data_IF_155718148538
#
_entry.id   IF_155718148538
#
_cell.length_a   1.000
_cell.length_b   1.000
_cell.length_c   1.000
_cell.angle_alpha   90.00
_cell.angle_beta   90.00
_cell.angle_gamma   90.00
#
_symmetry.space_group_name_H-M   'P 1'
#
loop_
_entity.id
_entity.type
_entity.pdbx_description
1 polymer ?
#
# COMPACT_ATOMS: atom_id res chain seq x y z
N UNK A 1 27.68 -26.30 -23.34
CA UNK A 1 28.09 -27.02 -21.81
C UNK A 1 27.57 -26.16 -20.76
N UNK A 2 26.73 -26.37 -19.89
CA UNK A 2 26.52 -25.75 -19.00
C UNK A 2 27.05 -26.27 -17.81
N UNK A 3 27.43 -25.09 -17.39
CA UNK A 3 28.61 -25.31 -16.43
C UNK A 3 28.00 -25.67 -15.19
N UNK A 4 28.30 -27.41 -14.37
CA UNK A 4 28.35 -27.89 -13.48
C UNK A 4 28.23 -26.74 -12.41
N UNK A 5 29.17 -25.95 -12.46
CA UNK A 5 29.44 -25.40 -11.08
C UNK A 5 28.42 -23.93 -10.43
N UNK A 6 27.76 -23.87 -11.46
CA UNK A 6 26.57 -22.65 -11.40
C UNK A 6 25.38 -23.47 -10.64
N UNK A 7 25.06 -24.75 -11.00
CA UNK A 7 23.87 -25.65 -10.11
C UNK A 7 24.29 -26.12 -9.09
N UNK A 8 25.85 -25.81 -8.43
CA UNK A 8 26.03 -26.15 -6.81
C UNK A 8 26.22 -25.33 -6.49
N UNK A 9 26.43 -24.14 -6.70
CA UNK A 9 26.45 -22.49 -6.23
C UNK A 9 25.14 -22.31 -5.65
N UNK A 10 24.03 -22.62 -7.20
CA UNK A 10 22.48 -21.87 -6.76
C UNK A 10 21.82 -22.81 -5.56
N UNK A 11 22.20 -24.44 -5.86
CA UNK A 11 22.00 -25.47 -4.70
C UNK A 11 22.76 -24.94 -3.35
N UNK A 12 23.68 -24.26 -3.44
CA UNK A 12 24.00 -23.89 -1.91
C UNK A 12 23.76 -22.89 -1.41
N UNK A 13 23.23 -21.87 -2.47
CA UNK A 13 22.49 -20.63 -2.04
C UNK A 13 20.90 -21.43 -1.42
N UNK A 14 20.37 -22.57 -1.74
CA UNK A 14 19.01 -23.06 -0.56
C UNK A 14 19.05 -23.35 0.71
N UNK A 15 20.85 -23.53 0.89
CA UNK A 15 20.83 -23.97 2.38
C UNK A 15 21.64 -22.38 2.74
N UNK A 16 21.01 -21.37 3.41
CA UNK A 16 19.77 -21.61 4.75
C UNK A 16 18.70 -20.74 4.59
N UNK A 17 17.86 -20.56 3.79
CA UNK A 17 16.47 -20.26 3.80
C UNK A 17 15.84 -20.36 5.49
N UNK A 18 15.59 -19.61 6.15
CA UNK A 18 15.25 -20.00 7.43
C UNK A 18 13.68 -20.39 7.27
N UNK A 19 13.50 -22.21 7.35
CA UNK A 19 12.10 -22.47 7.05
C UNK A 19 11.20 -22.25 8.04
N UNK A 20 11.33 -21.53 9.17
CA UNK A 20 10.20 -20.75 9.65
C UNK A 20 9.63 -19.30 8.85
N UNK A 21 10.89 -18.67 8.61
CA UNK A 21 10.57 -17.22 8.39
C UNK A 21 10.03 -17.49 6.53
N UNK A 22 10.12 -18.76 5.75
CA UNK A 22 9.95 -19.24 4.79
C UNK A 22 7.97 -19.50 4.52
N UNK A 23 8.08 -20.05 5.66
CA UNK A 23 6.39 -21.35 5.85
C UNK A 23 5.66 -20.11 6.65
N UNK A 24 6.23 -19.27 7.42
CA UNK A 24 5.69 -17.73 7.87
C UNK A 24 5.12 -17.13 6.59
N UNK A 25 5.96 -16.49 5.60
CA UNK A 25 6.12 -15.69 4.49
C UNK A 25 4.64 -16.27 3.97
N UNK A 26 5.05 -17.64 3.28
CA UNK A 26 3.99 -18.27 2.47
C UNK A 26 2.59 -18.60 2.90
N UNK A 27 2.65 -18.74 4.06
CA UNK A 27 1.25 -19.03 4.57
C UNK A 27 0.51 -17.83 5.25
N UNK A 28 1.11 -16.36 5.36
CA UNK A 28 0.30 -15.21 4.93
C UNK A 28 0.64 -14.68 3.72
N UNK A 29 1.16 -15.21 2.38
CA UNK A 29 1.07 -14.75 1.47
C UNK A 29 -0.26 -15.50 0.79
N UNK A 30 -0.60 -16.56 1.17
CA UNK A 30 -1.85 -17.29 0.70
C UNK A 30 -2.87 -16.55 1.39
N UNK A 31 -2.71 -16.17 2.28
CA UNK A 31 -3.80 -16.32 3.49
C UNK A 31 -4.49 -14.44 2.39
N UNK A 32 -3.63 -13.79 2.76
CA UNK A 32 -3.36 -12.32 1.99
C UNK A 32 -4.26 -12.54 0.42
N UNK A 33 -3.42 -13.17 -0.36
CA UNK A 33 -3.78 -13.86 -1.51
C UNK A 33 -5.74 -14.34 -1.74
N UNK A 34 -5.89 -15.18 -0.68
CA UNK A 34 -7.20 -15.81 -0.57
C UNK A 34 -8.52 -14.11 0.06
N UNK A 35 -7.67 -13.41 0.51
CA UNK A 35 -7.92 -12.21 1.02
C UNK A 35 -8.89 -11.45 0.02
N UNK A 36 -7.25 -10.71 -0.75
CA UNK A 36 -7.69 -10.21 -2.16
C UNK A 36 -8.63 -10.90 -3.41
N UNK A 37 -8.63 -12.04 -3.18
CA UNK A 37 -9.51 -12.83 -4.17
C UNK A 37 -11.35 -12.71 -3.57
N UNK A 38 -11.30 -12.82 -2.58
CA UNK A 38 -12.87 -12.46 -2.20
C UNK A 38 -12.92 -11.08 -2.17
N UNK A 39 -11.77 -9.94 -1.74
CA UNK A 39 -11.99 -8.44 -1.82
C UNK A 39 -12.90 -8.32 -3.24
N UNK A 40 -12.12 -8.68 -4.56
CA UNK A 40 -11.89 -8.57 -6.16
C UNK A 40 -13.50 -9.33 -6.09
N UNK A 41 -14.28 -10.15 -5.79
CA UNK A 41 -15.74 -10.83 -5.78
C UNK A 41 -16.17 -9.87 -5.35
N UNK A 42 -16.31 -9.67 -4.04
CA UNK A 42 -17.68 -8.52 -3.08
C UNK A 42 -17.06 -7.09 -4.22
N UNK A 43 -16.21 -7.12 -4.77
CA UNK A 43 -15.91 -5.39 -5.71
C UNK A 43 -16.56 -5.72 -6.75
N UNK A 44 -16.68 -6.60 -7.55
CA UNK A 44 -16.84 -6.91 -8.85
C UNK A 44 -18.44 -7.03 -8.65
N UNK A 45 -19.04 -7.44 -7.85
CA UNK A 45 -21.13 -7.79 -7.62
C UNK A 45 -21.61 -6.29 -7.19
N UNK A 46 -20.64 -5.38 -6.54
CA UNK A 46 -20.88 -3.64 -6.01
C UNK A 46 -20.67 -3.21 -8.11
N UNK A 47 -19.60 -3.11 -8.17
CA UNK A 47 -19.69 -2.88 -9.53
C UNK A 47 -20.62 -3.26 -10.77
N UNK A 48 -20.98 -4.56 -10.44
CA UNK A 48 -22.50 -5.02 -11.93
C UNK A 48 -23.42 -4.36 -11.14
N UNK A 49 -23.80 -3.44 -10.17
CA UNK A 49 -25.22 -3.07 -9.52
C UNK A 49 -24.91 -1.68 -8.91
N UNK A 50 -24.29 -0.83 -10.01
CA UNK A 50 -24.44 0.90 -10.12
C UNK A 50 -25.20 1.05 -9.50
N UNK A 51 -25.18 2.59 -9.02
CA UNK A 51 -26.02 3.21 -9.08
C UNK A 51 -27.07 4.21 -10.06
N UNK A 52 -27.78 4.22 -10.16
CA UNK A 52 -28.78 5.23 -11.38
C UNK A 52 -28.05 6.21 -11.96
N UNK A 53 -27.18 7.53 -10.78
CA UNK A 53 -26.30 8.27 -11.59
C UNK A 53 -25.33 8.21 -12.11
N UNK A 54 -24.63 6.98 -11.58
CA UNK A 54 -23.47 5.86 -11.81
C UNK A 54 -23.72 5.94 -13.22
N UNK A 55 -24.52 4.87 -13.63
CA UNK A 55 -24.86 4.53 -14.75
C UNK A 55 -25.19 5.44 -16.10
N UNK A 56 -25.81 6.16 -15.68
CA UNK A 56 -25.66 7.75 -16.39
C UNK A 56 -24.71 8.07 -17.09
N UNK A 57 -24.08 8.36 -16.09
CA UNK A 57 -21.86 8.75 -16.37
C UNK A 57 -21.31 7.86 -17.33
N UNK A 58 -21.68 6.65 -16.63
CA UNK A 58 -21.37 5.68 -17.61
C UNK A 58 -21.74 5.70 -18.78
N UNK A 59 -22.72 5.93 -19.31
CA UNK A 59 -23.48 5.87 -20.45
C UNK A 59 -22.78 7.25 -21.64
N UNK A 60 -22.84 8.33 -20.48
CA UNK A 60 -22.37 9.60 -21.29
C UNK A 60 -20.80 9.66 -21.96
N UNK A 61 -20.08 8.66 -21.40
CA UNK A 61 -18.50 8.24 -21.75
C UNK A 61 -18.75 7.04 -22.61
N UNK A 62 -19.93 6.62 -23.27
CA UNK A 62 -19.61 5.80 -24.43
C UNK A 62 -19.44 4.51 -23.55
N UNK A 63 -19.51 4.51 -22.21
CA UNK A 63 -18.65 3.15 -21.53
C UNK A 63 -20.24 2.10 -21.13
N UNK A 64 -19.88 0.92 -21.30
CA UNK A 64 -20.86 0.42 -20.36
C UNK A 64 -20.42 -0.13 -18.77
N UNK A 65 -21.59 -0.40 -17.65
CA UNK A 65 -21.09 -1.14 -16.35
C UNK A 65 -19.65 -2.20 -16.50
N UNK A 66 -20.12 -3.04 -17.53
CA UNK A 66 -19.34 -4.43 -17.03
C UNK A 66 -17.97 -3.86 -17.84
N UNK A 67 -17.81 -2.72 -18.77
CA UNK A 67 -16.77 -2.36 -18.83
C UNK A 67 -15.78 -1.79 -17.94
N UNK A 68 -16.78 -0.97 -17.15
CA UNK A 68 -16.04 0.05 -16.26
C UNK A 68 -15.40 -0.87 -14.99
N UNK A 69 -16.47 -2.20 -14.80
CA UNK A 69 -15.89 -3.43 -13.88
C UNK A 69 -14.92 -3.75 -14.02
N UNK A 70 -14.70 -4.58 -15.02
CA UNK A 70 -13.15 -5.11 -15.86
C UNK A 70 -12.31 -4.82 -15.98
N UNK A 71 -12.15 -3.11 -15.75
CA UNK A 71 -11.03 -2.04 -16.06
C UNK A 71 -10.79 -1.70 -14.66
N UNK A 72 -11.44 -1.62 -13.31
CA UNK A 72 -11.00 -1.28 -12.01
C UNK A 72 -10.65 -2.76 -11.52
N UNK A 73 -11.03 -3.95 -11.70
CA UNK A 73 -10.38 -5.33 -11.52
C UNK A 73 -9.49 -5.73 -12.28
N UNK A 74 -9.08 -5.66 -13.27
CA UNK A 74 -8.09 -5.21 -14.40
C UNK A 74 -6.69 -4.27 -13.25
N UNK A 75 -7.30 -3.14 -13.38
CA UNK A 75 -6.31 -2.39 -12.37
C UNK A 75 -5.86 -3.21 -11.30
N UNK A 76 -7.07 -3.93 -10.17
CA UNK A 76 -6.89 -3.97 -9.02
C UNK A 76 -5.63 -5.40 -9.20
N UNK A 77 -6.07 -6.08 -10.10
CA UNK A 77 -5.32 -7.52 -10.42
C UNK A 77 -3.94 -6.81 -10.56
N UNK A 78 -3.64 -6.50 -11.38
CA UNK A 78 -2.67 -6.04 -12.20
C UNK A 78 -1.23 -5.32 -10.46
N UNK A 79 -1.57 -4.54 -10.12
CA UNK A 79 -1.61 -3.97 -8.77
C UNK A 79 -1.23 -4.76 -7.73
N UNK A 80 -2.39 -6.27 -7.60
CA UNK A 80 -1.73 -6.71 -6.58
C UNK A 80 -0.80 -7.49 -7.18
N UNK A 81 -0.56 -8.20 -8.45
CA UNK A 81 0.61 -9.19 -8.60
C UNK A 81 1.67 -8.39 -8.91
N UNK A 82 1.78 -7.05 -8.87
CA UNK A 82 2.68 -6.63 -9.12
C UNK A 82 3.63 -6.91 -7.98
N UNK A 83 2.80 -6.74 -6.74
CA UNK A 83 3.65 -6.41 -5.66
C UNK A 83 3.78 -7.80 -5.02
N UNK A 84 3.33 -8.62 -5.10
CA UNK A 84 2.97 -10.49 -4.71
C UNK A 84 4.56 -10.93 -5.49
N UNK A 85 4.80 -10.27 -6.87
CA UNK A 85 5.89 -10.91 -7.64
C UNK A 85 7.01 -10.39 -7.08
N UNK A 86 7.44 -8.76 -6.44
CA UNK A 86 8.75 -8.12 -6.43
C UNK A 86 8.56 -9.13 -5.13
N UNK A 87 7.66 -9.17 -3.83
CA UNK A 87 8.04 -9.96 -2.66
C UNK A 87 7.99 -10.84 -2.61
N UNK A 88 8.26 -11.53 -3.52
CA UNK A 88 8.45 -13.01 -3.99
C UNK A 88 10.26 -13.20 -4.01
N UNK A 89 10.46 -12.19 -5.14
CA UNK A 89 11.59 -12.15 -5.95
C UNK A 89 12.72 -11.37 -4.39
N UNK A 90 11.67 -10.50 -3.61
CA UNK A 90 12.68 -10.04 -2.14
C UNK A 90 13.58 -11.22 -1.32
N UNK A 91 12.06 -11.86 -1.35
CA UNK A 91 11.97 -13.17 0.18
C UNK A 91 13.06 -13.98 -0.73
N UNK A 92 13.18 -14.24 -1.97
CA UNK A 92 13.84 -15.56 -2.81
C UNK A 92 15.40 -14.92 -2.51
N UNK A 93 15.35 -13.63 -2.75
CA UNK A 93 16.65 -13.16 -3.29
C UNK A 93 17.22 -12.76 -1.73
N UNK A 94 16.94 -12.60 -1.23
CA UNK A 94 17.55 -11.99 0.49
C UNK A 94 16.62 -12.62 1.66
N UNK A 95 16.84 -13.67 1.85
CA UNK A 95 16.02 -14.24 2.96
C UNK A 95 16.20 -14.27 4.58
N UNK A 96 17.00 -14.04 4.82
CA UNK A 96 18.12 -14.11 5.93
C UNK A 96 18.24 -12.37 6.34
N UNK A 97 17.88 -11.34 6.13
CA UNK A 97 17.76 -9.92 5.67
C UNK A 97 16.34 -9.30 6.97
N UNK A 98 16.49 -8.91 7.46
CA UNK A 98 15.65 -8.92 8.80
C UNK A 98 14.67 -7.52 7.68
N UNK A 99 15.15 -6.84 7.38
CA UNK A 99 14.87 -5.55 6.06
C UNK A 99 13.89 -5.86 5.49
N UNK A 100 14.32 -7.29 4.36
CA UNK A 100 14.29 -8.09 3.29
C UNK A 100 12.84 -8.71 3.83
N UNK A 101 12.93 -9.43 4.68
CA UNK A 101 11.67 -10.36 5.06
C UNK A 101 10.58 -9.05 5.67
N UNK A 102 10.60 -8.30 6.44
CA UNK A 102 9.81 -7.64 6.68
C UNK A 102 9.30 -6.31 5.10
N UNK A 103 10.06 -5.93 4.05
CA UNK A 103 9.46 -5.12 2.59
C UNK A 103 8.65 -6.67 1.88
N UNK A 104 9.28 -7.94 2.15
CA UNK A 104 8.14 -8.25 1.81
C UNK A 104 6.64 -8.83 1.89
N UNK A 105 6.57 -8.60 3.36
CA UNK A 105 5.05 -8.41 4.25
C UNK A 105 4.43 -7.45 3.74
N UNK A 106 5.34 -6.42 3.88
CA UNK A 106 4.88 -5.35 3.51
C UNK A 106 4.07 -4.81 2.37
N UNK A 107 4.93 -5.48 1.50
CA UNK A 107 4.38 -5.44 -0.30
C UNK A 107 3.14 -6.64 -0.46
N UNK A 108 3.27 -7.73 0.07
CA UNK A 108 1.92 -8.31 0.59
C UNK A 108 0.65 -7.76 0.66
N UNK A 109 1.05 -7.25 2.04
CA UNK A 109 -0.13 -6.25 2.18
C UNK A 109 -0.42 -5.20 1.79
N UNK A 110 0.22 -4.46 1.20
CA UNK A 110 0.35 -3.43 0.30
C UNK A 110 -0.80 -3.78 -0.96
N UNK A 111 -0.07 -4.41 -1.64
CA UNK A 111 -0.73 -5.12 -3.04
C UNK A 111 -2.19 -5.77 -2.48
N UNK A 112 -2.16 -6.34 -1.51
CA UNK A 112 -3.69 -7.17 -1.23
C UNK A 112 -4.47 -6.15 -0.78
N UNK A 113 -4.04 -4.90 0.12
CA UNK A 113 -5.14 -3.88 0.92
C UNK A 113 -5.79 -2.79 -0.02
N UNK A 114 -4.50 -2.30 -0.19
CA UNK A 114 -4.74 -0.89 -0.63
C UNK A 114 -5.55 -0.43 -2.11
N UNK A 115 -6.65 0.42 -1.55
CA UNK A 115 -6.94 0.27 -2.73
C UNK A 115 -7.45 2.01 -2.57
N UNK A 116 -7.43 3.34 -3.51
CA UNK A 116 -7.70 4.41 -3.28
C UNK A 116 -9.02 4.77 -4.07
N UNK A 117 -10.11 5.78 -3.43
CA UNK A 117 -9.24 6.83 -1.93
C UNK A 117 -10.67 6.40 -1.04
N UNK A 118 -10.39 5.89 -0.02
CA UNK A 118 -11.05 6.00 1.06
C UNK A 118 -12.45 4.68 0.69
N UNK A 119 -11.73 3.10 1.13
CA UNK A 119 -13.10 2.46 1.29
C UNK A 119 -14.56 1.99 1.10
N UNK A 120 -14.94 2.72 -0.16
CA UNK A 120 -16.21 2.46 -0.79
C UNK A 120 -16.02 1.35 -1.35
N UNK A 121 -16.60 0.36 -0.34
CA UNK A 121 -17.15 -0.90 -0.65
C UNK A 121 -18.33 -0.96 -0.11
N UNK A 122 -19.06 0.03 0.33
CA UNK A 122 -20.35 0.52 0.89
C UNK A 122 -21.15 -0.73 1.26
N UNK A 123 -21.18 -1.59 0.83
CA UNK A 123 -21.71 -3.37 0.36
C UNK A 123 -21.01 -4.50 1.44
N UNK A 124 -19.87 -4.20 2.09
CA UNK A 124 -19.21 -5.41 2.68
C UNK A 124 -20.06 -6.23 4.03
N UNK A 125 -20.30 -7.56 3.60
CA UNK A 125 -20.65 -8.44 4.96
C UNK A 125 -20.48 -7.88 6.26
N UNK A 126 -20.69 -8.22 7.26
CA UNK A 126 -20.47 -7.43 8.81
C UNK A 126 -19.47 -8.54 8.96
N UNK A 127 -19.65 -9.53 8.71
CA UNK A 127 -18.07 -10.91 8.95
C UNK A 127 -17.02 -10.66 8.94
N UNK A 128 -16.95 -9.49 7.05
CA UNK A 128 -15.81 -9.33 6.64
C UNK A 128 -14.74 -7.96 7.25
N UNK A 129 -15.85 -7.15 7.90
CA UNK A 129 -15.55 -5.96 8.39
C UNK A 129 -14.27 -5.97 8.87
N UNK A 130 -14.44 -6.74 10.44
CA UNK A 130 -13.10 -6.78 11.55
C UNK A 130 -12.09 -7.46 10.07
N UNK A 131 -12.07 -8.47 9.86
CA UNK A 131 -10.58 -8.71 9.02
C UNK A 131 -9.98 -7.96 8.24
N UNK A 132 -10.98 -7.25 7.65
CA UNK A 132 -10.61 -6.22 7.01
C UNK A 132 -10.19 -4.90 7.53
N UNK A 133 -10.48 -4.47 8.84
CA UNK A 133 -9.73 -3.75 9.35
C UNK A 133 -8.88 -3.88 10.38
N UNK A 134 -8.63 -5.05 10.37
CA UNK A 134 -7.21 -5.51 10.62
C UNK A 134 -5.95 -5.64 9.68
N UNK A 135 -6.16 -6.02 8.61
CA UNK A 135 -5.52 -5.62 7.18
C UNK A 135 -4.90 -4.53 7.12
N UNK A 136 -6.24 -3.23 6.85
CA UNK A 136 -5.73 -2.24 7.01
C UNK A 136 -5.07 -1.20 7.97
N UNK A 137 -5.07 -1.90 8.99
CA UNK A 137 -4.20 -1.40 10.42
C UNK A 137 -2.90 -1.76 10.28
N UNK A 138 -2.82 -3.08 10.01
CA UNK A 138 -1.52 -3.51 9.09
C UNK A 138 -0.67 -3.00 8.81
N UNK A 139 -1.66 -2.97 7.33
CA UNK A 139 -0.77 -2.08 5.98
C UNK A 139 -0.70 -0.45 6.32
N UNK A 140 -1.47 -0.13 6.97
CA UNK A 140 -0.82 1.51 7.31
C UNK A 140 0.10 1.39 8.25
N UNK A 141 0.52 0.73 9.43
CA UNK A 141 1.60 0.37 10.41
C UNK A 141 3.01 0.31 9.88
N UNK A 142 2.55 -0.71 8.73
CA UNK A 142 3.48 -1.33 7.92
C UNK A 142 4.41 -0.33 6.74
N UNK A 143 3.41 0.09 5.83
CA UNK A 143 3.93 1.72 5.34
C UNK A 143 4.10 2.61 6.19
N UNK A 144 3.75 3.20 6.91
CA UNK A 144 4.62 3.95 8.20
C UNK A 144 6.01 3.59 8.70
N UNK A 145 5.88 2.40 8.76
CA UNK A 145 7.46 2.27 9.82
C UNK A 145 8.54 1.70 8.50
N UNK A 146 7.90 1.02 7.08
CA UNK A 146 8.27 1.43 6.18
C UNK A 146 9.67 2.68 5.73
N UNK A 147 8.81 3.55 5.71
CA UNK A 147 9.88 5.22 5.72
C UNK A 147 10.75 5.28 6.61
N UNK A 148 10.56 5.20 7.81
CA UNK A 148 11.73 5.00 9.06
C UNK A 148 12.43 4.38 9.40
N UNK A 149 12.72 2.71 8.74
CA UNK A 149 13.47 1.82 9.01
C UNK A 149 14.24 1.31 7.57
N UNK A 150 13.74 1.16 6.46
CA UNK A 150 14.41 1.29 5.46
C UNK A 150 15.57 2.31 4.73
N UNK A 151 16.73 1.67 4.49
CA UNK A 151 17.02 0.23 4.15
C UNK A 151 17.79 -0.78 4.91
N UNK A 152 17.91 0.03 6.18
CA UNK A 152 18.77 -0.70 7.17
C UNK A 152 18.20 -1.90 8.18
N UNK A 153 16.80 -1.64 8.41
CA UNK A 153 15.73 -2.32 9.44
C UNK A 153 15.93 -1.07 10.65
N UNK A 154 16.17 0.09 10.75
CA UNK A 154 16.54 0.78 11.85
C UNK A 154 16.02 1.82 12.18
N UNK A 155 15.12 2.31 12.83
CA UNK A 155 14.83 4.13 12.46
C UNK A 155 15.78 4.94 12.96
N UNK A 156 15.44 5.66 12.18
CA UNK A 156 16.86 6.89 11.56
C UNK A 156 16.11 7.79 11.00
N UNK A 157 15.74 9.08 11.65
CA UNK A 157 16.26 9.29 12.56
C UNK A 157 15.80 8.77 14.12
N UNK A 158 16.65 8.16 15.10
CA UNK A 158 15.94 7.34 16.07
C UNK A 158 14.74 7.92 16.97
N UNK A 159 14.24 9.22 17.00
CA UNK A 159 12.93 10.10 17.25
C UNK A 159 11.69 9.26 16.22
N UNK A 160 12.14 9.00 15.30
CA UNK A 160 10.71 8.44 14.62
C UNK A 160 10.04 6.94 14.93
N UNK A 161 11.10 6.70 15.47
CA UNK A 161 10.35 5.33 16.64
C UNK A 161 9.34 6.13 17.40
N UNK A 162 9.37 7.19 18.61
CA UNK A 162 8.58 7.97 19.72
C UNK A 162 7.13 8.35 18.90
N UNK A 163 7.96 8.90 17.25
CA UNK A 163 7.07 9.28 16.70
C UNK A 163 5.90 8.42 16.40
N UNK A 164 6.46 7.46 15.26
CA UNK A 164 5.94 6.06 15.15
C UNK A 164 4.65 5.78 16.19
N UNK A 165 4.93 5.31 17.57
CA UNK A 165 3.94 4.69 18.35
C UNK A 165 3.40 6.16 18.89
N UNK A 166 3.53 7.54 18.96
CA UNK A 166 2.31 8.40 19.16
C UNK A 166 1.01 8.18 17.68
N UNK A 167 1.58 7.90 16.57
CA UNK A 167 0.87 7.94 15.04
C UNK A 167 -0.02 6.50 15.55
N UNK A 168 0.42 5.51 15.96
CA UNK A 168 -0.33 4.47 16.67
C UNK A 168 -1.44 4.90 17.20
N UNK A 169 -1.88 4.64 18.30
CA UNK A 169 -3.04 5.45 18.94
C UNK A 169 -3.92 5.66 17.56
N UNK A 170 -4.13 6.87 16.96
CA UNK A 170 -4.69 7.49 15.99
C UNK A 170 -5.25 6.65 14.61
N UNK A 171 -4.22 5.93 13.88
CA UNK A 171 -4.17 4.47 13.07
C UNK A 171 -5.32 3.63 13.90
N UNK A 172 -5.10 3.27 15.03
CA UNK A 172 -6.18 2.59 15.50
C UNK A 172 -8.02 2.98 15.64
N UNK A 173 -7.65 4.47 15.94
CA UNK A 173 -8.73 5.39 16.25
C UNK A 173 -9.84 5.18 14.74
N UNK A 174 -8.68 5.38 13.61
CA UNK A 174 -9.15 5.50 12.72
C UNK A 174 -10.06 3.50 11.89
N UNK A 175 -9.79 2.65 12.06
CA UNK A 175 -9.88 1.57 12.01
C UNK A 175 -11.23 1.00 12.68
N UNK A 176 -10.62 1.43 14.08
CA UNK A 176 -10.89 0.11 15.31
C UNK A 176 -12.49 1.59 16.78
N UNK A 177 -12.26 2.39 16.62
CA UNK A 177 -12.94 3.82 17.34
C UNK A 177 -13.31 5.17 16.42
N UNK A 178 -13.96 4.44 15.75
CA UNK A 178 -14.13 5.84 14.31
C UNK A 178 -14.63 7.21 15.12
N UNK A 179 -15.48 6.59 16.20
CA UNK A 179 -16.94 7.83 16.88
C UNK A 179 -15.54 8.65 18.00
N UNK A 180 -14.82 8.76 18.16
CA UNK A 180 -13.94 8.94 19.02
C UNK A 180 -12.89 10.16 18.34
N UNK A 181 -12.48 10.74 19.52
CA UNK A 181 -11.43 11.95 19.33
C UNK A 181 -10.06 11.17 18.72
N UNK A 182 -9.70 9.89 18.94
CA UNK A 182 -8.61 9.32 18.30
C UNK A 182 -8.39 8.91 16.47
N UNK A 183 -9.80 9.13 16.32
CA UNK A 183 -10.22 9.32 14.74
C UNK A 183 -9.67 10.68 14.38
N UNK A 184 -8.93 10.95 13.37
CA UNK A 184 -8.95 12.31 13.06
C UNK A 184 -9.90 12.45 12.11
N UNK A 185 -10.14 11.86 11.37
CA UNK A 185 -11.41 11.87 10.33
C UNK A 185 -12.62 12.76 10.66
N UNK A 186 -12.86 12.83 12.58
CA UNK A 186 -13.84 13.37 13.32
C UNK A 186 -13.17 15.12 13.66
N UNK A 187 -12.11 15.29 13.67
CA UNK A 187 -11.79 17.09 13.78
C UNK A 187 -12.12 17.59 12.75
N UNK A 188 -12.76 17.42 11.63
CA UNK A 188 -13.12 18.24 10.92
C UNK A 188 -11.95 18.35 9.81
N UNK A 189 -11.99 19.49 8.34
CA UNK A 189 -11.17 18.90 7.71
C UNK A 189 -9.78 20.20 8.09
N UNK A 190 -9.52 21.16 8.13
CA UNK A 190 -7.98 21.46 8.46
C UNK A 190 -7.39 21.25 9.56
N UNK A 191 -7.75 20.44 10.71
CA UNK A 191 -7.14 19.15 11.43
C UNK A 191 -6.69 18.24 10.74
N UNK A 192 -7.77 17.27 10.23
CA UNK A 192 -7.30 16.59 9.79
C UNK A 192 -5.75 16.45 8.67
N UNK A 193 -6.14 17.81 7.91
CA UNK A 193 -5.17 18.33 6.56
C UNK A 193 -3.73 18.88 6.99
N UNK A 194 -3.36 19.23 8.48
CA UNK A 194 -2.72 19.50 9.39
C UNK A 194 -2.21 18.41 9.94
N UNK A 195 -2.88 17.03 10.57
CA UNK A 195 -2.07 15.80 10.92
C UNK A 195 -1.99 14.95 10.02
N UNK A 196 -2.48 15.22 8.34
CA UNK A 196 -2.13 14.17 7.55
C UNK A 196 -0.52 14.63 6.69
N UNK A 197 -0.71 15.98 6.78
CA UNK A 197 0.55 16.74 6.06
C UNK A 197 1.77 16.34 7.09
N UNK A 198 1.72 16.58 8.46
CA UNK A 198 2.33 16.38 9.21
C UNK A 198 3.11 15.03 8.98
N UNK A 199 2.62 13.99 9.20
CA UNK A 199 2.80 12.64 9.25
C UNK A 199 3.77 12.12 7.53
N UNK A 200 2.99 12.99 6.91
CA UNK A 200 3.56 12.86 5.16
C UNK A 200 5.13 13.51 5.28
N UNK A 201 4.79 14.90 5.94
CA UNK A 201 6.39 15.41 5.42
C UNK A 201 7.17 13.93 6.79
N UNK A 202 7.05 13.92 8.17
CA UNK A 202 7.54 13.48 8.58
C UNK A 202 8.23 11.71 7.77
N UNK A 203 7.54 10.92 7.42
CA UNK A 203 8.29 9.81 6.27
C UNK A 203 8.63 10.34 5.06
N UNK A 204 8.56 11.87 4.91
CA UNK A 204 9.45 11.96 3.07
C UNK A 204 10.71 12.72 4.08
N UNK A 205 10.50 13.10 5.07
CA UNK A 205 12.20 13.89 5.89
C UNK A 205 12.84 12.60 6.72
N UNK A 206 12.45 11.54 7.08
CA UNK A 206 13.71 10.52 7.24
C UNK A 206 14.26 9.99 6.48
N UNK A 207 13.69 9.26 5.00
CA UNK A 207 14.67 9.32 4.13
C UNK A 207 15.75 9.98 3.69
N UNK A 208 15.19 11.17 3.44
CA UNK A 208 16.04 12.57 3.08
C UNK A 208 17.27 12.49 3.96
N UNK A 209 17.16 12.64 5.02
CA UNK A 209 17.89 13.27 6.44
C UNK A 209 18.84 11.48 6.50
N UNK A 210 18.35 10.23 5.73
CA UNK A 210 19.16 9.49 6.10
C UNK A 210 20.42 9.58 4.94
N UNK A 211 19.67 9.92 3.20
CA UNK A 211 20.65 9.80 2.69
C UNK A 211 21.45 10.88 2.84
N UNK A 212 21.78 12.18 3.25
CA UNK A 212 22.46 13.39 3.43
C UNK A 212 23.11 12.48 4.70
N UNK A 213 22.72 12.02 5.66
CA UNK A 213 23.96 11.50 7.13
C UNK A 213 24.40 10.29 7.21
N UNK A 214 23.90 9.41 6.25
CA UNK A 214 24.81 7.92 6.50
C UNK A 214 26.12 8.00 5.19
N UNK A 215 26.97 7.46 5.52
CA UNK A 215 28.46 7.98 4.89
C UNK A 215 28.58 6.43 3.76
N UNK A 216 28.08 5.27 4.21
CA UNK A 216 28.03 4.51 2.81
C UNK A 216 27.46 4.28 1.70
N UNK A 217 28.43 3.94 0.94
CA UNK A 217 27.73 4.74 -1.00
C UNK A 217 26.77 3.75 -0.86
N UNK A 218 27.07 2.21 -1.01
CA UNK A 218 25.98 1.20 -1.38
C UNK A 218 24.37 1.88 -0.59
N UNK A 219 24.65 1.88 0.52
CA UNK A 219 22.91 2.06 1.23
C UNK A 219 22.53 3.33 0.67
N UNK A 220 23.43 4.31 0.40
CA UNK A 220 23.24 6.14 -0.26
C UNK A 220 22.08 5.49 -1.43
N UNK A 221 22.25 4.45 -2.25
CA UNK A 221 22.37 3.76 -3.49
C UNK A 221 20.41 3.71 -3.34
N UNK A 222 20.57 2.67 -2.19
CA UNK A 222 19.26 1.85 -2.50
C UNK A 222 18.14 2.89 -1.66
N UNK A 223 18.76 3.90 -0.72
CA UNK A 223 18.05 4.90 0.04
C UNK A 223 17.50 5.71 -1.43
N UNK A 224 18.45 6.24 -2.33
CA UNK A 224 18.09 7.39 -3.69
C UNK A 224 16.95 6.39 -3.95
N UNK A 225 16.71 5.56 -4.67
CA UNK A 225 16.00 4.77 -5.41
C UNK A 225 14.33 4.82 -4.77
N UNK A 226 14.35 4.06 -3.28
CA UNK A 226 13.16 4.28 -2.92
C UNK A 226 12.88 5.90 -2.24
N UNK A 227 13.78 7.06 -1.83
CA UNK A 227 13.79 8.36 -1.38
C UNK A 227 12.29 8.60 -2.98
N UNK A 228 12.91 8.38 -4.15
CA UNK A 228 12.42 9.17 -5.25
C UNK A 228 11.51 8.01 -5.61
N UNK A 229 11.01 6.84 -5.77
CA UNK A 229 9.73 6.37 -5.81
C UNK A 229 8.88 6.44 -4.62
N UNK A 230 9.33 6.76 -4.00
CA UNK A 230 8.00 7.23 -2.51
C UNK A 230 7.89 8.35 -2.46
N UNK A 231 8.99 9.14 -3.03
CA UNK A 231 8.35 10.62 -3.04
C UNK A 231 7.46 11.29 -4.10
N UNK A 232 7.67 10.39 -5.18
CA UNK A 232 7.14 10.47 -6.26
C UNK A 232 5.67 9.75 -5.90
N UNK A 233 5.27 8.73 -5.41
CA UNK A 233 4.54 7.95 -5.31
C UNK A 233 3.22 8.81 -3.94
N UNK A 234 4.06 8.95 -3.17
CA UNK A 234 3.23 9.86 -2.19
C UNK A 234 2.17 11.09 -2.76
N UNK A 235 3.80 12.17 -3.17
CA UNK A 235 3.14 13.47 -4.19
C UNK A 235 2.31 13.14 -5.46
N UNK A 236 2.72 12.30 -6.25
CA UNK A 236 1.60 11.94 -7.22
C UNK A 236 -0.24 11.57 -6.40
N UNK A 237 0.08 10.56 -5.42
CA UNK A 237 -1.26 10.32 -5.07
C UNK A 237 -2.10 11.47 -4.62
N UNK A 238 -1.40 12.67 -3.30
CA UNK A 238 -1.87 13.82 -2.84
C UNK A 238 -2.03 14.51 -3.64
N UNK A 239 -1.59 15.12 -5.29
CA UNK A 239 -1.80 16.05 -5.84
C UNK A 239 -3.09 15.59 -6.66
N UNK A 240 -3.23 14.08 -6.71
CA UNK A 240 -4.57 13.53 -7.08
C UNK A 240 -5.84 13.72 -6.46
N UNK A 241 -5.40 13.69 -5.11
CA UNK A 241 -6.37 13.52 -3.78
C UNK A 241 -7.08 14.70 -3.71
N UNK A 242 -6.09 15.84 -3.84
CA UNK A 242 -6.10 17.61 -3.36
C UNK A 242 -7.67 17.70 -4.07
N UNK A 243 -7.46 18.13 -5.33
CA UNK A 243 -8.83 18.11 -5.29
C UNK A 243 -10.12 17.64 -4.95
N UNK A 244 -9.97 16.56 -4.77
CA UNK A 244 -11.71 16.24 -4.35
C UNK A 244 -11.57 16.18 -3.01
N UNK A 245 -10.47 16.08 -2.05
CA UNK A 245 -10.48 16.45 -0.54
C UNK A 245 -11.07 18.36 -0.42
N UNK A 246 -10.49 18.62 -1.64
CA UNK A 246 -10.93 20.36 -1.44
C UNK A 246 -12.44 21.04 -2.07
N UNK A 247 -12.89 19.54 -2.62
CA UNK A 247 -14.66 19.76 -2.94
C UNK A 247 -14.33 20.36 -3.99
N UNK A 248 -13.34 20.32 -4.85
CA UNK A 248 -13.00 21.17 -6.12
C UNK A 248 -14.07 20.28 -7.39
N UNK A 249 -13.59 18.95 -7.07
CA UNK A 249 -13.77 17.81 -8.02
C UNK A 249 -14.51 16.88 -7.33
N UNK A 250 -15.85 15.95 -7.43
CA UNK A 250 -17.02 15.34 -7.08
C UNK A 250 -16.07 13.66 -6.79
N UNK A 251 -16.03 13.61 -6.02
CA UNK A 251 -16.14 11.49 -6.14
C UNK A 251 -16.76 10.75 -6.25
N UNK A 252 -17.38 11.24 -7.73
CA UNK A 252 -18.80 10.81 -7.91
C UNK A 252 -18.19 9.19 -8.56
N UNK A 253 -18.29 8.13 -8.38
CA UNK A 253 -17.64 6.77 -9.25
C UNK A 253 -18.33 6.56 -10.65
N UNK A 254 -17.39 6.58 -11.46
CA UNK A 254 -17.61 6.41 -13.35
C UNK A 254 -17.29 7.45 -14.00
N UNK A 255 -17.10 8.69 -13.01
CA UNK A 255 -16.32 9.90 -13.61
C UNK A 255 -15.07 9.68 -14.34
N UNK A 256 -15.06 10.46 -15.24
CA UNK A 256 -13.44 10.40 -15.34
C UNK A 256 -12.41 10.73 -14.85
N UNK A 257 -12.86 12.02 -14.23
CA UNK A 257 -12.03 12.32 -12.82
C UNK A 257 -11.93 11.01 -11.97
N UNK A 258 -12.65 10.39 -11.37
CA UNK A 258 -12.68 9.43 -10.43
C UNK A 258 -11.85 8.26 -11.25
N UNK A 259 -12.27 8.11 -12.58
CA UNK A 259 -10.96 6.64 -13.46
C UNK A 259 -9.93 7.11 -13.29
N UNK A 260 -9.29 8.41 -14.01
CA UNK A 260 -7.78 8.73 -13.66
C UNK A 260 -7.29 8.85 -12.05
N UNK A 261 -8.17 9.35 -11.30
CA UNK A 261 -8.07 9.36 -10.14
C UNK A 261 -7.38 8.31 -9.71
N UNK A 262 -8.34 6.92 -9.72
CA UNK A 262 -7.85 5.78 -8.99
C UNK A 262 -6.64 5.05 -9.81
N UNK A 263 -6.57 5.33 -11.18
CA UNK A 263 -5.85 4.42 -12.17
C UNK A 263 -4.13 5.36 -11.95
N UNK A 264 -4.32 7.01 -11.88
CA UNK A 264 -3.07 7.91 -11.30
C UNK A 264 -2.61 7.07 -10.02
N UNK A 265 -3.41 7.63 -8.88
CA UNK A 265 -3.11 6.93 -7.77
C UNK A 265 -2.33 5.43 -7.24
N UNK A 266 -2.98 4.56 -8.11
CA UNK A 266 -2.30 3.25 -8.18
C UNK A 266 -0.81 3.51 -8.82
N UNK A 267 -0.93 3.69 -10.21
CA UNK A 267 0.10 3.28 -10.80
C UNK A 267 1.18 4.59 -10.05
N UNK A 268 1.41 5.61 -8.87
CA UNK A 268 2.00 6.26 -8.59
C UNK A 268 2.42 5.80 -7.16
N UNK A 269 1.78 4.66 -6.31
CA UNK A 269 2.01 3.56 -5.68
C UNK A 269 2.71 2.42 -6.41
N UNK A 270 2.50 1.98 -7.71
CA UNK A 270 3.36 1.05 -8.15
C UNK A 270 4.80 1.09 -8.23
N UNK A 271 5.38 2.54 -8.01
CA UNK A 271 6.75 3.40 -7.93
C UNK A 271 7.34 2.82 -6.66
N UNK A 272 6.50 2.34 -5.48
CA UNK A 272 7.10 2.15 -3.93
C UNK A 272 7.61 0.63 -4.57
N UNK A 273 9.16 0.39 -4.32
CA UNK A 273 9.66 -0.76 -4.78
C UNK A 273 9.47 -2.10 -3.63
#
# INVERSE_FOLDING_TARGET
MLNPMNSQADASRLKQINPIVLSAWVAFTMLAAAFFLIEIGVMYDDLAHPSATLMKDLANLGWSVQTHAIFLITLRLIFGLTHFVIAGLIIYRRPNENIAVFVAFFLVLLGSIFWPPANQIASQPEFWKTPRHIAQFLNSIAFLVFFFIFPNGQFTPRWTRTFTLLVIPFIVGVYFLPQTILNPRTWGMLPLFIFSITVIIVMIYSPIYRYRNISSTTLRQQTKWVVFGTSIALMGYFLIGLPFALNILQMETGTISNLAAVTGMMLFFLLIP
#
